data_IF_855082297042
#
_entry.id   IF_855082297042
#
_cell.length_a   1.000
_cell.length_b   1.000
_cell.length_c   1.000
_cell.angle_alpha   90.00
_cell.angle_beta   90.00
_cell.angle_gamma   90.00
#
_symmetry.space_group_name_H-M   'P 1'
#
loop_
_entity.id
_entity.type
_entity.pdbx_description
1 polymer ?
#
# COMPACT_ATOMS: atom_id res chain seq x y z
N UNK A 1 -31.39 -48.76 -24.31
CA UNK A 1 -29.41 -48.50 -24.32
C UNK A 1 -28.75 -47.13 -24.48
N UNK A 2 -30.08 -45.86 -25.09
CA UNK A 2 -29.16 -45.26 -25.58
C UNK A 2 -29.12 -43.59 -24.85
N UNK A 3 -30.18 -43.73 -23.43
CA UNK A 3 -30.06 -42.88 -22.65
C UNK A 3 -28.85 -42.59 -21.65
N UNK A 4 -28.33 -44.11 -21.09
CA UNK A 4 -26.99 -44.47 -19.87
C UNK A 4 -26.04 -43.53 -20.62
N UNK A 5 -26.12 -43.90 -22.19
CA UNK A 5 -24.70 -43.14 -22.56
C UNK A 5 -24.52 -41.91 -22.74
N UNK A 6 -25.95 -40.79 -22.74
CA UNK A 6 -25.65 -39.56 -23.16
C UNK A 6 -25.25 -39.08 -21.80
N UNK A 7 -26.03 -39.37 -20.33
CA UNK A 7 -24.99 -38.58 -19.30
C UNK A 7 -24.05 -39.01 -19.00
N UNK A 8 -23.08 -40.04 -18.84
CA UNK A 8 -22.06 -40.23 -19.02
C UNK A 8 -21.13 -39.33 -19.70
N UNK A 9 -21.45 -39.04 -21.24
CA UNK A 9 -20.89 -37.87 -22.10
C UNK A 9 -20.99 -36.92 -20.96
N UNK A 10 -21.77 -35.83 -20.80
CA UNK A 10 -22.16 -35.41 -20.61
C UNK A 10 -21.63 -34.95 -19.03
N UNK A 11 -21.77 -35.93 -18.24
CA UNK A 11 -20.22 -35.92 -16.41
C UNK A 11 -19.17 -35.83 -16.94
N UNK A 12 -18.48 -36.40 -18.50
CA UNK A 12 -16.98 -36.23 -18.48
C UNK A 12 -17.21 -34.99 -18.81
N UNK A 13 -17.82 -34.26 -20.04
CA UNK A 13 -17.77 -33.15 -20.38
C UNK A 13 -17.30 -32.24 -19.58
N UNK A 14 -18.04 -32.01 -18.37
CA UNK A 14 -18.05 -30.83 -17.76
C UNK A 14 -16.83 -31.34 -16.37
N UNK A 15 -16.71 -32.09 -16.09
CA UNK A 15 -15.56 -32.65 -15.33
C UNK A 15 -14.35 -32.52 -15.70
N UNK A 16 -14.05 -32.41 -17.37
CA UNK A 16 -12.63 -32.47 -18.53
C UNK A 16 -12.84 -30.12 -18.05
N UNK A 17 -14.29 -29.92 -18.40
CA UNK A 17 -13.75 -28.54 -18.75
C UNK A 17 -13.68 -28.18 -17.42
N UNK A 18 -14.18 -28.27 -15.97
CA UNK A 18 -13.94 -28.03 -15.03
C UNK A 18 -11.76 -27.89 -14.71
N UNK A 19 -12.03 -29.03 -14.71
CA UNK A 19 -10.07 -29.24 -15.05
C UNK A 19 -9.23 -28.97 -15.49
N UNK A 20 -9.86 -28.24 -17.05
CA UNK A 20 -9.46 -27.34 -17.62
C UNK A 20 -9.10 -25.90 -17.47
N UNK A 21 -10.28 -25.49 -16.72
CA UNK A 21 -10.10 -24.42 -16.25
C UNK A 21 -9.44 -24.24 -15.20
N UNK A 22 -9.55 -25.26 -14.03
CA UNK A 22 -8.66 -24.99 -12.77
C UNK A 22 -7.23 -25.10 -13.26
N UNK A 23 -6.88 -25.73 -14.39
CA UNK A 23 -5.35 -25.98 -14.86
C UNK A 23 -5.25 -24.53 -15.44
N UNK A 24 -6.07 -23.68 -16.21
CA UNK A 24 -5.93 -22.61 -16.61
C UNK A 24 -5.86 -21.38 -15.72
N UNK A 25 -6.95 -21.86 -14.43
CA UNK A 25 -6.61 -21.26 -13.03
C UNK A 25 -5.36 -21.14 -12.26
N UNK A 26 -4.67 -22.13 -12.31
CA UNK A 26 -3.85 -22.52 -11.77
C UNK A 26 -2.27 -21.73 -12.21
N UNK A 27 -2.31 -21.83 -13.86
CA UNK A 27 -1.06 -21.35 -14.29
C UNK A 27 -1.17 -20.23 -14.26
N UNK A 28 -2.42 -19.38 -14.54
CA UNK A 28 -2.42 -18.05 -14.58
C UNK A 28 -2.23 -17.40 -13.28
N UNK A 29 -2.48 -18.17 -11.87
CA UNK A 29 -1.96 -18.01 -10.41
C UNK A 29 -0.67 -17.99 -11.03
N UNK A 30 -0.01 -19.16 -11.44
CA UNK A 30 1.57 -19.35 -11.18
C UNK A 30 1.88 -18.36 -12.07
N UNK A 31 2.00 -17.69 -13.17
CA UNK A 31 2.75 -16.82 -14.14
C UNK A 31 2.15 -15.04 -12.92
N UNK A 32 1.51 -15.19 -12.80
CA UNK A 32 1.30 -13.93 -11.82
C UNK A 32 2.16 -13.97 -10.42
N UNK A 33 2.17 -15.42 -9.67
CA UNK A 33 3.05 -15.37 -8.57
C UNK A 33 4.67 -15.13 -9.02
N UNK A 34 5.05 -15.48 -10.39
CA UNK A 34 6.65 -15.50 -11.01
C UNK A 34 6.68 -14.57 -11.29
N UNK A 35 6.21 -13.53 -11.68
CA UNK A 35 5.86 -11.56 -12.70
C UNK A 35 5.68 -10.99 -10.46
N UNK A 36 5.28 -11.38 -9.60
CA UNK A 36 5.26 -10.65 -8.48
C UNK A 36 6.52 -11.13 -7.72
N UNK A 37 7.15 -12.30 -7.67
CA UNK A 37 8.76 -12.49 -7.11
C UNK A 37 9.68 -11.51 -8.20
N UNK A 38 9.60 -11.73 -9.27
CA UNK A 38 10.41 -10.98 -10.48
C UNK A 38 10.51 -9.48 -10.16
N UNK A 39 9.39 -9.20 -10.44
CA UNK A 39 8.99 -7.79 -9.72
C UNK A 39 9.62 -7.42 -8.53
N UNK A 40 9.58 -8.10 -6.98
CA UNK A 40 9.76 -7.69 -6.13
C UNK A 40 11.47 -8.13 -5.67
N UNK A 41 12.09 -8.73 -6.55
CA UNK A 41 13.18 -9.07 -6.88
C UNK A 41 14.52 -8.08 -6.82
N UNK A 42 13.43 -7.56 -8.51
CA UNK A 42 14.59 -6.41 -9.29
C UNK A 42 14.39 -4.88 -8.00
N UNK A 43 13.31 -4.55 -7.57
CA UNK A 43 12.74 -3.98 -6.27
C UNK A 43 13.80 -4.02 -5.48
N UNK A 44 13.87 -4.99 -4.69
CA UNK A 44 15.21 -5.29 -3.64
C UNK A 44 16.54 -5.24 -4.20
N UNK A 45 16.85 -5.71 -5.11
CA UNK A 45 18.20 -5.02 -5.84
C UNK A 45 18.53 -3.77 -6.29
N UNK A 46 17.48 -2.91 -6.61
CA UNK A 46 17.86 -1.50 -6.72
C UNK A 46 17.74 -0.68 -5.33
N UNK A 47 16.84 -1.33 -4.02
CA UNK A 47 16.79 -1.09 -2.96
C UNK A 47 18.06 -1.31 -2.33
N UNK A 48 18.66 -2.19 -2.70
CA UNK A 48 20.27 -2.34 -2.09
C UNK A 48 21.03 -1.91 -2.44
N UNK A 49 21.27 -1.82 -3.72
CA UNK A 49 22.37 -0.48 -4.50
C UNK A 49 22.11 0.77 -3.54
N UNK A 50 20.86 1.82 -3.61
CA UNK A 50 20.81 2.83 -3.22
C UNK A 50 21.04 2.53 -1.09
N UNK A 51 21.04 1.32 -0.65
CA UNK A 51 21.01 1.34 0.64
C UNK A 51 23.05 1.56 1.03
N UNK A 52 23.48 0.98 -0.01
CA UNK A 52 25.34 0.61 0.06
C UNK A 52 25.82 2.20 -0.05
N UNK A 53 24.98 2.98 -0.76
CA UNK A 53 25.26 4.64 -1.54
C UNK A 53 24.95 5.76 -0.37
N UNK A 54 24.16 5.32 0.33
CA UNK A 54 23.03 6.25 1.03
C UNK A 54 23.58 6.10 2.27
N UNK A 55 23.77 7.21 3.28
CA UNK A 55 23.93 7.49 5.07
C UNK A 55 22.83 7.17 5.19
N UNK A 56 23.14 6.58 6.71
CA UNK A 56 21.56 5.99 7.21
C UNK A 56 20.69 7.35 7.56
N UNK A 57 21.26 8.48 8.09
CA UNK A 57 20.93 9.52 8.40
C UNK A 57 19.69 9.92 6.97
N UNK A 58 20.28 10.17 5.84
CA UNK A 58 19.66 10.26 4.77
C UNK A 58 18.81 9.31 4.36
N UNK A 59 18.59 8.23 4.11
CA UNK A 59 18.71 7.14 3.84
C UNK A 59 16.76 7.29 5.27
N UNK A 60 17.21 7.53 6.16
CA UNK A 60 16.16 7.92 7.74
C UNK A 60 15.24 8.81 7.08
N UNK A 61 16.11 9.82 6.88
CA UNK A 61 15.37 11.06 6.04
C UNK A 61 13.71 10.91 4.94
N UNK A 62 14.68 10.04 4.14
CA UNK A 62 14.20 9.72 2.78
C UNK A 62 13.11 8.68 3.03
N UNK A 63 13.32 7.82 3.80
CA UNK A 63 12.49 6.59 3.57
C UNK A 63 11.21 6.55 4.63
N UNK A 64 11.78 7.08 5.88
CA UNK A 64 10.78 7.68 6.88
C UNK A 64 9.99 8.94 6.60
N UNK A 65 10.70 10.25 6.83
CA UNK A 65 10.00 11.36 6.74
C UNK A 65 9.80 11.84 5.40
N UNK A 66 10.24 11.98 4.36
CA UNK A 66 10.03 12.49 3.08
C UNK A 66 8.67 11.59 2.34
N UNK A 67 9.16 10.32 2.51
CA UNK A 67 7.84 9.08 2.42
C UNK A 67 6.83 9.13 2.44
N UNK A 68 6.99 9.68 4.40
CA UNK A 68 5.52 9.54 4.88
C UNK A 68 4.84 11.07 4.59
N UNK A 69 5.69 12.35 4.22
CA UNK A 69 5.22 13.11 3.69
C UNK A 69 4.36 13.43 2.73
N UNK A 70 5.06 12.66 1.66
CA UNK A 70 4.60 12.09 0.26
C UNK A 70 2.99 11.49 0.27
N UNK A 71 2.99 10.23 1.04
CA UNK A 71 1.88 9.46 1.03
C UNK A 71 0.82 10.16 1.43
N UNK A 72 1.13 11.28 3.04
CA UNK A 72 0.36 11.98 3.24
C UNK A 72 -0.58 13.07 2.53
N UNK A 73 0.20 13.55 1.80
CA UNK A 73 -0.16 14.56 0.64
C UNK A 73 -0.67 13.70 -0.30
N UNK A 74 -0.77 12.77 -0.75
CA UNK A 74 -1.41 11.72 -2.01
C UNK A 74 -2.71 11.40 -1.37
N UNK A 75 -2.20 10.64 -0.21
CA UNK A 75 -3.45 10.16 0.57
C UNK A 75 -4.74 11.10 0.61
N UNK A 76 -4.60 11.88 1.49
CA UNK A 76 -5.30 13.03 1.91
C UNK A 76 -6.03 13.75 0.56
N UNK A 77 -5.06 13.75 -1.07
CA UNK A 77 -6.08 14.60 -1.58
C UNK A 77 -6.31 13.54 -2.61
N UNK A 78 -6.05 12.43 -2.98
CA UNK A 78 -7.10 12.07 -4.14
C UNK A 78 -7.64 10.54 -3.23
N UNK A 79 -7.58 9.51 -2.24
CA UNK A 79 -7.71 8.30 -2.04
C UNK A 79 -9.39 8.27 -1.76
N UNK A 80 -9.78 9.41 -1.12
CA UNK A 80 -11.47 9.37 -0.91
C UNK A 80 -12.27 9.54 -2.32
N UNK A 81 -11.45 10.37 -3.24
CA UNK A 81 -12.26 11.02 -4.51
C UNK A 81 -11.98 9.54 -5.39
N UNK A 82 -10.66 9.17 -5.48
CA UNK A 82 -10.74 7.85 -6.63
C UNK A 82 -11.54 6.62 -5.83
N UNK A 83 -11.59 6.29 -4.85
CA UNK A 83 -12.64 5.52 -4.31
C UNK A 83 -14.31 5.34 -4.99
N UNK A 84 -14.36 7.11 -4.50
CA UNK A 84 -15.50 7.33 -4.65
C UNK A 84 -16.08 6.87 -6.68
N UNK A 85 -14.99 7.96 -7.06
CA UNK A 85 -15.15 7.69 -8.73
C UNK A 85 -15.31 6.73 -9.09
N UNK A 86 -14.52 5.13 -8.77
CA UNK A 86 -14.47 3.88 -9.24
C UNK A 86 -15.93 3.27 -8.79
N UNK A 87 -16.51 3.70 -8.17
CA UNK A 87 -18.16 3.23 -7.87
C UNK A 87 -19.29 4.14 -8.74
N UNK A 88 -18.31 4.85 -9.23
CA UNK A 88 -19.27 5.82 -10.35
C UNK A 88 -19.95 4.96 -11.57
N UNK A 89 -21.30 4.97 -12.28
CA UNK A 89 -21.02 4.78 -13.64
C UNK A 89 -20.92 5.41 -14.40
N UNK A 90 -20.00 6.03 -14.86
CA UNK A 90 -19.69 7.02 -15.52
C UNK A 90 -20.15 6.61 -16.96
N UNK A 91 -19.71 6.00 -17.30
CA UNK A 91 -19.71 5.21 -18.76
C UNK A 91 -21.52 5.50 -19.67
N UNK A 92 -22.36 5.01 -18.48
CA UNK A 92 -23.77 5.02 -18.80
C UNK A 92 -24.46 6.31 -18.56
N UNK A 93 -23.56 7.46 -17.96
CA UNK A 93 -24.23 8.92 -17.88
C UNK A 93 -23.38 9.87 -18.80
N UNK A 94 -22.43 9.69 -19.46
CA UNK A 94 -21.96 10.43 -20.06
C UNK A 94 -22.46 10.29 -21.74
N UNK A 95 -23.13 8.89 -22.00
CA UNK A 95 -23.99 8.78 -23.21
C UNK A 95 -25.13 9.77 -23.28
N UNK A 96 -25.82 9.94 -21.79
CA UNK A 96 -26.70 10.65 -21.89
C UNK A 96 -26.58 12.62 -21.88
N UNK A 97 -25.33 12.80 -22.16
CA UNK A 97 -25.26 14.18 -22.25
C UNK A 97 -25.25 14.76 -20.96
N UNK A 98 -25.11 14.53 -20.07
CA UNK A 98 -24.64 15.28 -18.80
C UNK A 98 -23.52 15.16 -18.31
N UNK A 99 -22.80 15.43 -19.05
CA UNK A 99 -21.03 15.26 -19.14
C UNK A 99 -20.36 16.28 -18.17
N UNK A 100 -21.07 17.23 -17.77
CA UNK A 100 -20.10 18.24 -16.70
C UNK A 100 -19.94 18.35 -15.65
N UNK A 101 -20.92 17.54 -14.51
CA UNK A 101 -20.57 17.56 -13.15
C UNK A 101 -19.75 16.67 -12.18
N UNK A 102 -19.43 15.73 -13.04
CA UNK A 102 -19.15 14.06 -13.11
C UNK A 102 -17.31 14.39 -13.09
N UNK A 103 -17.82 14.61 -14.19
CA UNK A 103 -15.88 14.97 -15.39
C UNK A 103 -15.39 15.91 -13.85
N UNK A 104 -15.78 16.72 -13.82
CA UNK A 104 -15.07 17.56 -12.39
C UNK A 104 -14.56 17.13 -11.79
N UNK A 105 -14.98 16.15 -11.24
CA UNK A 105 -14.61 15.18 -9.75
C UNK A 105 -13.53 14.71 -10.20
N UNK A 106 -12.99 14.30 -11.08
CA UNK A 106 -11.77 13.90 -11.17
C UNK A 106 -11.09 15.12 -11.39
N UNK A 107 -11.01 16.71 -11.16
CA UNK A 107 -10.01 17.48 -10.65
C UNK A 107 -9.87 17.58 -9.70
N UNK A 108 -10.56 17.40 -8.47
CA UNK A 108 -10.41 17.66 -7.11
C UNK A 108 -9.72 17.50 -6.44
N UNK A 109 -9.00 16.01 -6.52
CA UNK A 109 -7.86 15.70 -6.85
C UNK A 109 -6.52 16.57 -6.64
N UNK A 110 -6.55 17.32 -7.99
CA UNK A 110 -5.64 18.11 -8.67
C UNK A 110 -5.94 19.25 -7.73
N UNK A 111 -6.84 20.31 -7.31
CA UNK A 111 -7.60 21.46 -6.80
C UNK A 111 -7.07 21.55 -5.19
N UNK A 112 -7.61 20.71 -4.99
CA UNK A 112 -7.51 20.16 -3.35
C UNK A 112 -5.65 19.80 -3.07
N UNK A 113 -5.72 18.77 -3.73
CA UNK A 113 -4.09 18.58 -3.57
C UNK A 113 -2.74 19.55 -3.47
N UNK A 114 -3.06 20.61 -4.43
CA UNK A 114 -2.21 21.64 -4.14
C UNK A 114 -2.15 22.57 -3.01
N UNK A 115 -3.16 22.80 -2.02
CA UNK A 115 -2.99 23.80 -0.69
C UNK A 115 -2.11 22.71 0.39
N UNK A 116 -3.03 21.36 0.22
CA UNK A 116 -2.55 20.06 0.91
C UNK A 116 -1.61 19.59 0.45
N UNK A 117 -0.87 19.69 -0.33
CA UNK A 117 0.95 19.84 -0.69
C UNK A 117 1.62 20.81 -0.23
N UNK A 118 1.04 22.33 0.07
CA UNK A 118 1.83 23.21 0.44
C UNK A 118 1.73 23.66 1.90
N UNK A 119 0.76 23.13 2.56
CA UNK A 119 0.50 23.08 3.63
C UNK A 119 1.30 21.98 4.42
N UNK A 120 0.83 20.48 3.64
CA UNK A 120 1.87 19.58 4.56
C UNK A 120 3.08 20.19 4.83
N UNK A 121 4.37 20.21 3.61
CA UNK A 121 4.95 20.68 3.83
C UNK A 121 5.61 21.83 4.30
N UNK A 122 4.49 22.55 4.43
CA UNK A 122 5.12 23.41 5.27
C UNK A 122 4.76 23.36 6.96
N UNK A 123 4.20 22.33 7.10
CA UNK A 123 3.74 22.08 8.52
C UNK A 123 5.40 21.05 8.56
N UNK A 124 5.69 20.01 7.80
CA UNK A 124 7.01 19.46 7.58
C UNK A 124 8.47 20.34 8.34
N UNK A 125 8.04 21.47 7.10
CA UNK A 125 9.31 22.27 7.76
C UNK A 125 9.70 22.95 9.07
N UNK A 126 8.20 23.39 9.49
CA UNK A 126 8.61 23.82 10.65
C UNK A 126 8.86 22.53 11.79
N UNK A 127 8.16 21.14 12.23
CA UNK A 127 8.17 20.40 12.48
C UNK A 127 9.26 19.49 12.78
N UNK A 128 10.07 19.76 11.44
CA UNK A 128 11.56 18.98 11.38
C UNK A 128 12.56 19.05 12.68
N UNK A 129 13.28 18.06 13.08
CA UNK A 129 13.96 18.19 13.94
C UNK A 129 15.51 19.29 13.48
N UNK A 130 16.43 19.92 14.50
CA UNK A 130 17.48 19.88 13.90
C UNK A 130 18.25 19.38 13.36
N UNK A 131 18.82 18.25 13.53
CA UNK A 131 19.17 17.87 12.76
C UNK A 131 18.85 17.07 11.62
N UNK A 132 17.65 17.18 11.07
CA UNK A 132 17.03 17.07 10.00
C UNK A 132 17.30 18.01 9.08
N UNK A 133 17.18 19.55 9.79
CA UNK A 133 17.20 21.07 9.06
C UNK A 133 19.12 21.05 8.44
N UNK A 134 19.74 20.36 9.17
CA UNK A 134 21.52 20.75 8.98
C UNK A 134 21.66 19.73 7.58
N UNK A 135 20.77 18.66 7.20
CA UNK A 135 21.37 17.86 5.97
C UNK A 135 21.61 18.96 5.17
N UNK A 136 22.60 18.61 4.18
CA UNK A 136 23.09 18.93 2.63
C UNK A 136 21.57 19.46 1.92
N UNK A 137 21.08 20.25 1.43
CA UNK A 137 19.99 20.32 0.49
C UNK A 137 18.76 19.69 0.99
N UNK A 138 18.61 19.82 2.40
CA UNK A 138 17.19 19.98 2.89
C UNK A 138 15.85 20.70 2.52
N UNK A 139 16.11 22.05 1.71
CA UNK A 139 14.98 22.68 1.61
C UNK A 139 14.59 22.66 0.13
N UNK A 140 15.64 22.14 -0.60
CA UNK A 140 15.37 21.77 -2.08
C UNK A 140 15.09 20.26 -1.82
N UNK A 141 14.87 19.47 -1.41
CA UNK A 141 14.26 18.06 -1.17
C UNK A 141 13.07 18.28 -0.94
N UNK A 142 12.63 19.03 0.17
CA UNK A 142 11.63 19.49 0.06
C UNK A 142 10.48 19.86 -0.45
N UNK A 143 11.22 20.47 -1.19
CA UNK A 143 10.67 21.79 -2.54
C UNK A 143 10.48 20.64 -3.32
N UNK A 144 11.57 19.99 -3.85
CA UNK A 144 11.04 18.64 -5.32
C UNK A 144 10.01 17.57 -5.01
N UNK A 145 10.12 17.15 -3.47
CA UNK A 145 9.11 16.36 -2.97
C UNK A 145 7.48 16.83 -3.25
N UNK A 146 7.54 18.28 -2.88
CA UNK A 146 6.30 18.72 -2.66
C UNK A 146 5.66 18.56 -4.13
N UNK A 147 7.35 19.31 -5.31
CA UNK A 147 6.97 19.32 -6.65
C UNK A 147 6.24 17.75 -6.97
N UNK A 148 6.83 17.21 -7.08
CA UNK A 148 6.77 15.44 -7.24
C UNK A 148 5.24 15.51 -6.98
N UNK A 149 4.93 15.55 -5.76
CA UNK A 149 3.61 14.78 -5.48
C UNK A 149 2.35 15.69 -6.23
N UNK A 150 2.68 17.31 -6.64
CA UNK A 150 1.52 18.06 -7.43
C UNK A 150 1.53 17.42 -8.28
N UNK A 151 2.94 17.11 -9.22
CA UNK A 151 2.57 16.43 -10.50
C UNK A 151 2.24 14.60 -10.56
N UNK A 152 2.27 14.26 -9.47
CA UNK A 152 1.28 12.66 -9.59
C UNK A 152 -0.10 13.32 -8.91
N UNK A 153 -0.57 13.64 -8.48
CA UNK A 153 -2.03 14.17 -8.41
C UNK A 153 -2.39 15.42 -10.09
N UNK A 154 -1.63 15.96 -10.70
CA UNK A 154 -2.05 16.09 -12.06
C UNK A 154 -2.07 14.57 -12.93
N UNK A 155 -1.49 13.81 -12.54
CA UNK A 155 -1.50 12.27 -13.66
C UNK A 155 -3.11 11.82 -12.96
N UNK A 156 -3.59 12.24 -11.41
CA UNK A 156 -4.64 11.62 -10.83
C UNK A 156 -6.18 11.31 -11.75
N UNK A 157 -6.56 12.24 -12.80
CA UNK A 157 -7.55 12.17 -13.68
C UNK A 157 -7.55 11.05 -14.72
N UNK A 158 -6.38 10.81 -15.10
CA UNK A 158 -5.60 9.91 -16.16
C UNK A 158 -5.70 8.46 -15.61
N UNK A 159 -5.22 8.40 -14.88
CA UNK A 159 -4.89 7.21 -13.62
C UNK A 159 -6.72 6.51 -13.51
N UNK A 160 -7.54 6.87 -12.66
CA UNK A 160 -9.21 6.87 -12.35
C UNK A 160 -9.39 6.39 -13.69
N UNK A 161 -9.43 7.10 -14.70
CA UNK A 161 -9.95 6.79 -16.84
C UNK A 161 -9.38 5.29 -16.86
N UNK A 162 -8.04 5.27 -16.92
CA UNK A 162 -7.65 4.37 -17.11
C UNK A 162 -7.80 2.79 -16.19
N UNK A 163 -8.21 3.09 -15.10
CA UNK A 163 -8.70 1.80 -14.40
C UNK A 163 -9.85 1.76 -14.59
N UNK A 164 -11.07 2.61 -14.70
CA UNK A 164 -12.40 2.78 -15.12
C UNK A 164 -12.32 1.81 -16.86
N UNK A 165 -11.19 2.23 -17.68
CA UNK A 165 -11.76 1.70 -18.90
C UNK A 165 -10.51 0.04 -18.69
N UNK A 166 -10.43 -0.31 -17.60
CA UNK A 166 -9.32 -1.22 -17.16
C UNK A 166 -8.52 -1.83 -18.82
N UNK A 167 -7.83 -0.74 -18.54
CA UNK A 167 -6.42 -0.25 -19.22
C UNK A 167 -5.30 -0.71 -18.54
N UNK A 168 -4.97 -1.92 -17.88
CA UNK A 168 -3.75 -2.16 -17.22
C UNK A 168 -2.52 -2.03 -17.49
N UNK A 169 -2.51 -2.19 -19.02
CA UNK A 169 -1.32 -2.33 -19.31
C UNK A 169 -0.81 -0.67 -19.62
N UNK A 170 -1.27 0.22 -19.60
CA UNK A 170 -0.89 1.27 -19.22
C UNK A 170 -0.26 1.59 -17.79
N UNK A 171 -0.92 1.35 -16.82
CA UNK A 171 -0.50 1.53 -15.52
C UNK A 171 0.50 0.62 -15.08
N UNK A 172 0.73 -0.36 -15.94
CA UNK A 172 2.21 -1.03 -15.40
C UNK A 172 3.60 -0.78 -16.65
N UNK A 173 3.43 -0.14 -17.51
CA UNK A 173 4.17 0.56 -17.89
C UNK A 173 4.17 2.18 -17.45
N UNK A 174 3.59 2.67 -16.87
CA UNK A 174 3.31 4.25 -16.18
C UNK A 174 4.51 3.64 -14.47
N UNK A 175 4.03 2.85 -13.72
CA UNK A 175 4.85 2.25 -12.63
C UNK A 175 5.87 1.92 -12.84
N UNK A 176 6.01 1.27 -13.72
CA UNK A 176 7.00 -0.01 -13.65
C UNK A 176 8.41 0.95 -14.69
N UNK A 177 8.08 1.79 -15.56
CA UNK A 177 8.74 2.83 -16.17
C UNK A 177 9.56 4.01 -14.99
N UNK A 178 8.62 4.48 -14.67
CA UNK A 178 8.83 5.52 -13.70
C UNK A 178 9.61 5.16 -12.27
N UNK A 179 9.44 3.81 -11.46
CA UNK A 179 10.47 2.91 -10.45
C UNK A 179 11.81 2.73 -11.12
N UNK A 180 11.91 2.43 -12.52
CA UNK A 180 13.27 1.94 -12.71
C UNK A 180 13.86 3.70 -13.23
N UNK A 181 13.23 4.27 -13.70
CA UNK A 181 13.56 5.61 -13.94
C UNK A 181 14.08 6.50 -12.74
N UNK A 182 13.81 6.96 -11.73
CA UNK A 182 13.69 6.96 -10.21
C UNK A 182 14.85 6.49 -9.51
N UNK A 183 15.15 5.10 -9.96
CA UNK A 183 16.57 4.36 -9.19
C UNK A 183 17.80 4.48 -10.25
N UNK A 184 17.37 4.63 -11.52
CA UNK A 184 18.80 5.06 -12.24
C UNK A 184 19.56 6.48 -12.12
N UNK A 185 18.28 7.28 -12.04
CA UNK A 185 18.41 8.64 -11.05
C UNK A 185 19.21 8.98 -10.31
N UNK A 186 18.34 8.59 -9.17
CA UNK A 186 19.08 7.87 -7.78
C UNK A 186 20.43 7.74 -7.64
N UNK A 187 20.77 6.62 -8.59
CA UNK A 187 21.86 6.02 -8.00
C UNK A 187 22.97 6.81 -9.09
N UNK A 188 22.49 7.13 -10.01
CA UNK A 188 23.53 8.01 -10.87
C UNK A 188 24.11 9.23 -9.72
N UNK A 189 22.98 10.18 -9.58
CA UNK A 189 23.26 11.28 -8.57
C UNK A 189 24.55 10.95 -7.48
N UNK A 190 23.94 9.99 -6.65
CA UNK A 190 24.54 9.09 -5.90
C UNK A 190 26.14 8.55 -5.86
N UNK A 191 26.42 8.02 -7.00
CA UNK A 191 27.50 7.85 -7.57
C UNK A 191 28.48 8.99 -7.64
N UNK A 192 27.92 10.35 -8.50
CA UNK A 192 28.65 11.55 -8.79
C UNK A 192 28.90 11.70 -7.56
N UNK A 193 28.05 12.31 -6.50
CA UNK A 193 28.45 12.28 -5.38
C UNK A 193 29.66 12.05 -4.68
N UNK A 194 29.51 10.80 -4.52
CA UNK A 194 30.61 9.46 -4.03
C UNK A 194 31.86 9.89 -4.68
N UNK A 195 31.80 10.92 -5.49
CA UNK A 195 32.66 10.90 -6.68
C UNK A 195 33.54 12.44 -6.62
N UNK A 196 32.49 13.12 -6.02
CA UNK A 196 33.00 14.72 -5.67
C UNK A 196 33.98 15.05 -4.67
N UNK A 197 34.44 16.56 -4.74
CA UNK A 197 34.75 16.65 -3.78
C UNK A 197 34.70 16.81 -2.20
N UNK A 198 33.43 16.57 -1.96
CA UNK A 198 32.72 16.75 -0.83
C UNK A 198 31.68 15.69 -0.85
N UNK A 199 32.34 13.91 -0.35
CA UNK A 199 31.53 12.96 -0.50
C UNK A 199 30.54 13.20 0.18
N UNK A 200 28.87 12.69 0.04
CA UNK A 200 27.65 12.67 1.05
C UNK A 200 27.09 14.00 0.93
N UNK A 201 27.51 14.99 0.09
CA UNK A 201 26.36 15.99 0.35
C UNK A 201 25.25 16.13 -0.28
N UNK A 202 24.82 15.46 -1.50
CA UNK A 202 24.07 15.49 -2.60
C UNK A 202 22.82 14.65 -2.40
N UNK A 203 23.95 13.54 -0.96
CA UNK A 203 22.73 12.57 -0.75
C UNK A 203 21.41 12.11 -1.18
N UNK A 204 20.39 13.69 0.02
CA UNK A 204 19.21 14.06 0.07
C UNK A 204 18.84 14.65 -1.28
N UNK A 205 19.66 15.28 -2.20
CA UNK A 205 19.10 15.82 -3.56
C UNK A 205 19.18 14.67 -4.45
N UNK A 206 19.47 13.91 -4.67
CA UNK A 206 19.87 12.92 -5.17
C UNK A 206 18.26 12.00 -4.91
N UNK A 207 17.92 11.69 -3.85
CA UNK A 207 16.87 10.80 -3.61
C UNK A 207 15.55 11.65 -4.26
N UNK A 208 15.61 13.00 -4.00
CA UNK A 208 14.60 14.09 -4.48
C UNK A 208 14.13 14.30 -6.06
N UNK A 209 15.38 14.37 -6.66
CA UNK A 209 15.48 14.18 -7.72
C UNK A 209 15.05 13.11 -8.72
N UNK A 210 15.57 11.64 -8.18
CA UNK A 210 14.67 10.22 -8.33
C UNK A 210 13.30 10.31 -8.22
N UNK A 211 12.64 11.39 -7.49
CA UNK A 211 11.17 11.13 -7.03
C UNK A 211 10.96 12.21 -7.90
N UNK A 212 11.46 13.19 -8.71
CA UNK A 212 11.02 14.56 -9.19
C UNK A 212 10.93 13.75 -10.67
N UNK A 213 12.24 12.80 -10.79
CA UNK A 213 11.95 11.70 -12.02
C UNK A 213 10.64 10.86 -12.29
N UNK A 214 10.65 10.13 -11.31
CA UNK A 214 9.42 9.24 -11.21
C UNK A 214 7.95 10.08 -11.33
N UNK A 215 7.76 11.32 -10.93
CA UNK A 215 6.40 11.76 -10.82
C UNK A 215 6.26 12.31 -12.38
N UNK A 216 7.40 13.29 -13.32
CA UNK A 216 7.87 13.26 -14.91
C UNK A 216 7.38 12.27 -15.51
N UNK A 217 8.08 10.92 -15.59
CA UNK A 217 7.86 9.85 -15.90
C UNK A 217 6.31 9.32 -15.81
N UNK A 218 5.87 9.58 -14.60
CA UNK A 218 4.40 8.86 -14.69
C UNK A 218 3.69 9.78 -15.46
N UNK A 219 3.70 10.89 -15.32
CA UNK A 219 2.98 12.07 -16.03
C UNK A 219 3.16 11.85 -17.48
N UNK A 220 4.09 12.01 -18.24
CA UNK A 220 4.30 11.17 -19.42
C UNK A 220 4.09 10.44 -19.84
N UNK A 221 4.08 8.91 -19.80
CA UNK A 221 3.42 7.92 -19.66
C UNK A 221 1.93 7.96 -19.69
N UNK A 222 1.30 8.94 -18.80
CA UNK A 222 -0.23 9.01 -18.82
C UNK A 222 -0.96 9.89 -20.04
N UNK A 223 -0.02 11.12 -20.43
CA UNK A 223 -0.41 12.12 -21.47
C UNK A 223 0.16 11.31 -22.56
N UNK A 224 0.87 10.66 -22.72
CA UNK A 224 1.25 9.92 -24.03
C UNK A 224 -0.35 9.34 -24.75
N UNK A 225 -1.14 8.86 -23.31
CA UNK A 225 -2.00 7.84 -23.81
C UNK A 225 -3.21 8.53 -23.97
N UNK A 226 -3.64 9.46 -23.18
CA UNK A 226 -4.82 10.34 -22.55
C UNK A 226 -5.33 11.72 -22.56
N UNK A 227 -3.82 12.45 -23.15
CA UNK A 227 -3.96 13.34 -23.59
C UNK A 227 -5.09 14.56 -24.45
N UNK A 228 -5.15 13.62 -25.46
CA UNK A 228 -6.26 14.21 -26.48
C UNK A 228 -7.80 14.15 -25.70
N UNK A 229 -7.85 13.52 -25.17
CA UNK A 229 -9.51 13.00 -24.30
C UNK A 229 -9.38 13.82 -22.69
N UNK A 230 -8.62 14.75 -22.74
CA UNK A 230 -8.66 15.05 -20.73
C UNK A 230 -8.40 17.09 -20.92
N UNK A 231 -9.66 17.39 -20.09
CA UNK A 231 -9.64 18.95 -19.81
C UNK A 231 -9.63 19.19 -18.61
N UNK A 232 -8.78 20.23 -18.29
CA UNK A 232 -8.25 20.44 -16.86
C UNK A 232 -9.33 21.74 -16.59
N UNK A 233 -10.20 22.21 -17.01
CA UNK A 233 -11.06 22.96 -16.48
C UNK A 233 -12.67 22.49 -16.05
N UNK A 234 -12.90 23.61 -15.20
CA UNK A 234 -13.99 22.51 -14.33
C UNK A 234 -15.35 23.66 -15.50
N UNK A 235 -16.32 22.62 -15.70
CA UNK A 235 -17.45 23.59 -16.50
C UNK A 235 -18.41 23.39 -15.29
N UNK A 236 -19.52 24.49 -15.53
CA UNK A 236 -20.75 24.56 -14.90
C UNK A 236 -21.33 23.77 -15.65
N UNK A 237 -22.03 23.25 -14.89
CA UNK A 237 -23.61 22.16 -14.43
C UNK A 237 -24.71 23.04 -16.05
N UNK A 238 -25.55 22.94 -16.57
CA UNK A 238 -26.60 23.50 -17.42
C UNK A 238 -27.65 22.84 -16.93
N UNK A 239 -27.38 21.73 -16.27
CA UNK A 239 -29.02 21.24 -15.19
C UNK A 239 -29.11 21.69 -14.34
N UNK A 240 -29.86 22.25 -13.96
CA UNK A 240 -30.76 23.04 -12.72
C UNK A 240 -30.85 21.54 -11.63
N UNK A 241 -30.32 22.09 -10.67
CA UNK A 241 -30.75 20.63 -9.58
C UNK A 241 -32.40 20.75 -9.18
N UNK A 242 -32.92 19.70 -9.68
CA UNK A 242 -34.26 20.06 -9.38
C UNK A 242 -34.82 19.22 -7.97
N UNK A 243 -35.00 20.50 -7.66
CA UNK A 243 -34.87 20.75 -6.13
C UNK A 243 -36.07 19.58 -5.42
N UNK A 244 -35.47 18.51 -4.16
CA UNK A 244 -36.13 17.87 -3.43
C UNK A 244 -36.63 19.25 -2.20
N UNK A 245 -37.22 19.85 -1.80
CA UNK A 245 -37.16 20.43 -0.66
C UNK A 245 -37.55 19.53 0.92
N UNK A 246 -36.67 18.95 1.18
CA UNK A 246 -36.85 18.39 2.34
C UNK A 246 -35.57 18.66 3.43
N UNK A 247 -35.66 19.75 3.88
CA UNK A 247 -34.66 20.39 4.82
C UNK A 247 -35.09 19.49 6.01
N UNK A 248 -34.39 18.30 6.19
CA UNK A 248 -34.22 17.70 7.36
C UNK A 248 -32.56 18.37 7.67
N UNK A 249 -32.81 18.55 9.40
CA UNK A 249 -31.56 19.08 9.82
C UNK A 249 -30.39 18.09 9.25
N UNK A 250 -29.56 18.29 8.28
CA UNK A 250 -28.77 17.41 8.18
C UNK A 250 -27.12 17.94 8.31
N UNK A 251 -26.68 16.75 8.42
CA UNK A 251 -24.79 17.06 8.61
C UNK A 251 -24.36 18.28 8.07
N UNK A 252 -22.75 19.14 8.54
CA UNK A 252 -22.21 20.23 7.98
C UNK A 252 -22.26 19.64 6.10
N UNK A 253 -21.64 18.49 6.08
CA UNK A 253 -21.09 17.98 5.33
C UNK A 253 -22.01 18.32 4.30
N UNK A 254 -23.75 18.26 4.21
CA UNK A 254 -25.02 18.03 2.69
C UNK A 254 -24.54 19.49 2.66
N UNK A 255 -24.52 20.60 4.04
CA UNK A 255 -24.98 21.99 3.51
C UNK A 255 -23.75 22.57 2.31
N UNK A 256 -22.27 22.09 2.72
CA UNK A 256 -21.54 21.85 1.88
C UNK A 256 -21.35 21.91 0.11
N UNK A 257 -21.70 20.14 0.12
CA UNK A 257 -21.81 20.03 -0.92
C UNK A 257 -23.24 20.36 -1.73
N UNK A 258 -24.32 20.78 -1.27
CA UNK A 258 -25.08 21.71 -1.86
C UNK A 258 -24.62 22.65 -2.73
N UNK A 259 -24.01 23.76 -1.90
CA UNK A 259 -23.23 24.69 -2.56
C UNK A 259 -22.55 24.54 -3.74
N UNK A 260 -22.00 23.37 -3.56
CA UNK A 260 -21.24 23.24 -4.76
C UNK A 260 -21.99 22.55 -5.95
N UNK A 261 -22.77 21.88 -5.96
CA UNK A 261 -23.88 21.23 -6.93
C UNK A 261 -24.04 21.70 -8.24
N UNK A 262 -23.49 22.88 -8.43
CA UNK A 262 -24.06 23.78 -9.86
C UNK A 262 -22.46 23.35 -10.22
N UNK A 263 -21.49 22.53 -9.68
CA UNK A 263 -20.46 22.21 -10.29
C UNK A 263 -19.91 20.87 -9.99
N UNK A 264 -20.39 19.79 -9.54
CA UNK A 264 -20.36 18.80 -8.83
C UNK A 264 -21.19 17.99 -8.49
N UNK A 265 -21.52 16.67 -8.93
CA UNK A 265 -22.37 15.41 -8.76
C UNK A 265 -22.21 15.70 -6.69
N UNK A 266 -23.90 16.03 -6.13
CA UNK A 266 -23.64 16.14 -4.67
C UNK A 266 -23.96 15.06 -4.20
N UNK A 267 -24.37 13.64 -4.48
CA UNK A 267 -23.85 12.43 -3.89
C UNK A 267 -22.89 11.71 -3.99
N UNK A 268 -21.98 11.93 -5.38
CA UNK A 268 -20.58 11.82 -5.55
C UNK A 268 -19.20 12.48 -4.60
N UNK A 269 -19.86 13.47 -4.46
CA UNK A 269 -18.67 14.19 -3.55
C UNK A 269 -19.22 14.02 -2.17
N UNK A 270 -20.31 13.94 -1.68
CA UNK A 270 -20.69 13.33 0.05
C UNK A 270 -19.71 12.29 0.23
N UNK A 271 -19.82 11.34 -0.96
CA UNK A 271 -19.01 9.87 -0.74
C UNK A 271 -17.74 10.07 -0.75
N UNK A 272 -17.44 11.03 -1.79
CA UNK A 272 -15.80 11.17 -1.76
C UNK A 272 -15.23 11.71 -0.40
N UNK A 273 -16.12 12.97 0.48
CA UNK A 273 -15.39 13.66 1.39
C UNK A 273 -15.56 12.26 2.46
N UNK A 274 -16.61 11.92 2.52
CA UNK A 274 -17.08 10.76 3.47
C UNK A 274 -15.67 9.56 3.59
N UNK A 275 -15.31 9.04 2.45
CA UNK A 275 -14.46 8.21 1.94
C UNK A 275 -12.81 8.60 2.34
N UNK A 276 -13.14 10.09 2.10
CA UNK A 276 -11.57 10.65 2.44
C UNK A 276 -11.62 10.81 3.94
N UNK A 277 -12.51 11.60 4.76
CA UNK A 277 -12.39 11.35 5.99
C UNK A 277 -12.13 10.08 6.67
N UNK A 278 -12.65 9.16 6.37
CA UNK A 278 -12.57 7.74 6.64
C UNK A 278 -11.07 6.81 6.95
N UNK A 279 -10.69 7.64 5.31
CA UNK A 279 -9.21 7.00 5.18
C UNK A 279 -8.01 7.56 5.95
N UNK A 280 -8.20 8.83 6.13
CA UNK A 280 -7.48 9.87 7.45
C UNK A 280 -7.17 8.56 8.26
N UNK A 281 -8.04 8.03 9.10
CA UNK A 281 -8.09 7.35 10.39
C UNK A 281 -6.95 6.12 9.31
N UNK A 282 -7.54 5.71 8.73
CA UNK A 282 -6.62 4.41 8.13
C UNK A 282 -5.24 4.77 7.87
N UNK A 283 -4.92 6.21 7.22
CA UNK A 283 -4.01 6.58 6.92
C UNK A 283 -2.63 6.30 8.10
N UNK A 284 -3.42 7.41 9.19
CA UNK A 284 -2.21 7.36 10.67
C UNK A 284 -2.48 6.07 10.97
N UNK A 285 -2.92 5.00 10.94
CA UNK A 285 -3.11 3.25 11.21
C UNK A 285 -2.06 3.09 10.27
N UNK A 286 -1.56 2.86 8.72
CA UNK A 286 -1.06 2.31 8.31
C UNK A 286 0.49 3.04 8.62
N UNK A 287 0.45 4.43 7.90
CA UNK A 287 2.26 4.92 8.33
C UNK A 287 2.18 5.42 9.94
N UNK A 288 1.60 4.40 11.04
CA UNK A 288 1.76 4.83 12.30
C UNK A 288 3.28 4.81 12.69
N UNK A 289 3.67 3.41 12.36
CA UNK A 289 5.25 3.30 12.44
C UNK A 289 6.29 4.38 12.36
N UNK A 290 6.04 4.90 10.79
CA UNK A 290 6.73 5.88 10.45
C UNK A 290 6.54 7.04 11.46
N UNK A 291 5.75 7.37 11.57
CA UNK A 291 4.89 8.41 12.50
C UNK A 291 5.98 8.36 13.69
N UNK A 292 5.81 7.30 14.40
CA UNK A 292 6.35 6.81 15.41
C UNK A 292 7.93 7.30 15.55
N UNK A 293 8.07 6.78 14.65
CA UNK A 293 9.84 6.46 14.40
C UNK A 293 10.63 7.48 14.29
N UNK A 294 9.51 8.37 12.83
CA UNK A 294 10.25 9.83 12.64
C UNK A 294 10.36 10.98 14.31
N UNK A 295 9.34 10.86 15.30
CA UNK A 295 9.37 11.51 16.22
C UNK A 295 10.39 11.22 17.35
N UNK A 296 10.39 9.98 17.59
CA UNK A 296 11.15 9.48 18.53
C UNK A 296 12.38 8.98 18.22
N UNK A 297 12.78 8.25 16.83
CA UNK A 297 14.01 7.86 17.08
C UNK A 297 14.62 8.87 16.24
N UNK A 298 16.51 8.73 16.88
CA UNK A 298 17.26 9.26 16.16
C UNK A 298 17.51 9.62 14.39
N UNK A 299 17.87 10.26 13.65
CA UNK A 299 17.79 10.52 12.17
C UNK A 299 18.52 8.99 12.12
N UNK A 300 20.15 8.88 12.48
CA UNK A 300 20.40 7.52 12.14
C UNK A 300 19.46 6.30 12.56
N UNK A 301 19.32 5.95 13.09
CA UNK A 301 18.37 4.72 14.13
C UNK A 301 16.94 4.88 12.65
N UNK A 302 16.59 5.83 12.36
CA UNK A 302 15.31 6.10 11.67
C UNK A 302 15.46 5.23 10.02
N UNK A 303 16.95 5.74 9.70
CA UNK A 303 17.73 4.88 8.41
C UNK A 303 17.67 2.97 8.65
N UNK A 304 18.14 2.61 9.82
CA UNK A 304 18.68 1.54 10.52
C UNK A 304 16.97 0.85 10.35
N UNK A 305 15.94 1.17 10.95
CA UNK A 305 15.13 0.83 11.08
C UNK A 305 14.44 0.46 9.74
N UNK A 306 14.16 2.20 8.84
CA UNK A 306 13.98 1.49 7.54
C UNK A 306 14.58 0.54 7.10
N UNK A 307 15.85 0.17 7.04
CA UNK A 307 15.95 -1.06 6.38
C UNK A 307 16.07 -2.27 6.84
N UNK A 308 15.65 -2.21 8.41
CA UNK A 308 15.49 -3.55 8.43
C UNK A 308 14.03 -3.75 8.67
N UNK A 309 13.15 -2.61 8.36
CA UNK A 309 12.11 -3.00 8.22
C UNK A 309 11.68 -3.49 6.99
N UNK A 310 11.86 -3.00 5.52
CA UNK A 310 12.81 -3.72 4.18
C UNK A 310 12.66 -5.35 3.98
N UNK A 311 13.71 -5.29 4.89
CA UNK A 311 14.42 -6.51 4.93
C UNK A 311 13.53 -8.08 5.67
N UNK A 312 13.15 -7.14 6.80
CA UNK A 312 12.28 -8.27 7.85
C UNK A 312 10.57 -9.13 7.13
N UNK A 313 10.20 -7.36 6.08
CA UNK A 313 8.66 -7.56 5.46
C UNK A 313 9.20 -8.24 4.43
N UNK A 314 10.50 -8.37 4.06
CA UNK A 314 10.53 -9.48 2.40
C UNK A 314 10.42 -10.85 2.39
N UNK A 315 10.69 -11.33 3.50
CA UNK A 315 10.47 -12.91 3.88
C UNK A 315 8.18 -12.90 3.34
N UNK A 316 7.82 -12.22 4.11
CA UNK A 316 6.65 -11.98 4.02
C UNK A 316 5.87 -12.00 2.62
N UNK A 317 6.75 -11.06 1.94
CA UNK A 317 6.41 -11.07 0.64
C UNK A 317 6.52 -11.77 -0.19
N UNK A 318 7.94 -12.51 -0.35
CA UNK A 318 8.31 -13.23 -1.21
C UNK A 318 7.76 -14.76 -0.82
N UNK A 319 7.55 -15.19 0.62
CA UNK A 319 6.60 -16.66 0.71
C UNK A 319 5.68 -16.70 1.27
N UNK A 320 4.98 -16.01 2.56
CA UNK A 320 4.09 -15.99 2.68
C UNK A 320 2.97 -15.07 1.92
N UNK A 321 3.12 -13.82 1.06
CA UNK A 321 1.93 -13.34 0.93
C UNK A 321 1.19 -14.29 -0.53
N UNK A 322 2.19 -15.08 -1.60
CA UNK A 322 1.77 -16.06 -2.27
C UNK A 322 0.73 -17.01 -2.12
N UNK A 323 1.65 -17.88 -1.06
CA UNK A 323 1.11 -18.45 -0.26
C UNK A 323 -0.67 -18.36 0.35
N UNK A 324 -0.77 -16.89 1.02
CA UNK A 324 -2.31 -16.54 1.38
C UNK A 324 -3.00 -16.21 0.11
N UNK A 325 -2.18 -15.55 -0.43
CA UNK A 325 -3.40 -15.39 -1.74
C UNK A 325 -3.83 -16.71 -2.23
N UNK A 326 -2.99 -18.01 -2.43
CA UNK A 326 -3.91 -19.31 -3.20
C UNK A 326 -4.23 -19.78 -2.32
N UNK A 327 -4.08 -19.82 -0.01
CA UNK A 327 -5.22 -20.22 0.37
C UNK A 327 -6.57 -19.83 0.01
N UNK A 328 -6.27 -18.16 0.33
CA UNK A 328 -7.46 -17.91 0.06
C UNK A 328 -8.76 -17.81 -0.78
N UNK A 329 -7.83 -18.24 -2.05
CA UNK A 329 -8.68 -18.57 -3.37
C UNK A 329 -9.27 -19.79 -3.37
N UNK A 330 -8.55 -20.99 -2.35
CA UNK A 330 -8.65 -22.11 -2.52
C UNK A 330 -10.03 -22.40 -1.52
N UNK A 331 -9.96 -21.67 -0.28
CA UNK A 331 -11.22 -21.46 0.93
C UNK A 331 -12.27 -20.65 0.29
N UNK A 332 -12.25 -19.73 -0.37
CA UNK A 332 -12.97 -18.84 -1.17
C UNK A 332 -14.10 -20.10 -1.95
N UNK A 333 -13.56 -20.52 -2.78
CA UNK A 333 -13.91 -21.58 -3.92
C UNK A 333 -14.98 -23.08 -3.51
N UNK A 334 -14.12 -23.57 -2.50
CA UNK A 334 -14.54 -24.92 -1.05
C UNK A 334 -15.87 -23.73 -0.11
N UNK A 335 -15.70 -22.98 0.31
CA UNK A 335 -17.15 -22.59 0.37
C UNK A 335 -18.03 -21.89 -0.01
N UNK A 336 -17.76 -21.19 -1.31
CA UNK A 336 -18.75 -21.05 -2.02
C UNK A 336 -19.95 -22.44 -3.04
N UNK A 337 -18.98 -23.27 -2.79
CA UNK A 337 -19.71 -24.49 -3.36
C UNK A 337 -21.11 -25.25 -1.89
N UNK A 338 -20.80 -24.43 -0.91
CA UNK A 338 -21.24 -24.88 0.08
C UNK A 338 -22.66 -24.32 0.07
N UNK A 339 -23.05 -23.29 -0.76
CA UNK A 339 -24.49 -22.83 -0.77
C UNK A 339 -25.72 -23.14 -1.44
N UNK A 340 -25.50 -24.26 -1.25
CA UNK A 340 -26.81 -25.38 -1.40
C UNK A 340 -27.30 -25.87 -0.48
N UNK A 341 -27.96 -25.40 0.46
CA UNK A 341 -28.63 -25.91 1.71
C UNK A 341 -28.49 -27.41 3.34
N UNK A 342 -27.46 -27.49 2.56
CA UNK A 342 -26.50 -28.43 3.50
C UNK A 342 -24.61 -28.49 3.63
N UNK A 343 -24.52 -28.40 4.56
CA UNK A 343 -22.90 -27.80 5.11
C UNK A 343 -22.23 -29.14 4.35
N UNK A 344 -21.69 -29.12 3.70
CA UNK A 344 -20.77 -30.36 2.84
C UNK A 344 -19.34 -30.40 4.05
N UNK A 345 -19.85 -31.58 4.85
CA UNK A 345 -18.71 -31.68 5.72
C UNK A 345 -17.68 -32.11 5.12
N UNK A 346 -17.45 -33.16 3.66
CA UNK A 346 -16.66 -32.82 3.23
C UNK A 346 -15.52 -31.73 2.58
N UNK A 347 -16.38 -31.17 1.93
CA UNK A 347 -15.97 -29.68 1.86
C UNK A 347 -14.99 -28.76 2.95
N UNK A 348 -15.84 -28.89 4.05
CA UNK A 348 -15.57 -28.17 5.50
C UNK A 348 -13.81 -28.96 5.97
N UNK A 349 -13.64 -30.40 5.88
CA UNK A 349 -12.55 -31.48 6.15
C UNK A 349 -11.95 -31.48 5.41
N UNK A 350 -11.75 -31.10 4.30
CA UNK A 350 -10.53 -30.62 3.22
C UNK A 350 -10.13 -29.10 3.68
N UNK A 351 -11.12 -28.60 3.81
CA UNK A 351 -10.77 -26.75 4.17
C UNK A 351 -9.51 -27.09 5.19
N UNK A 352 -9.97 -27.33 6.56
CA UNK A 352 -9.38 -27.79 7.94
C UNK A 352 -8.04 -28.61 7.86
N UNK A 353 -8.29 -29.86 7.15
CA UNK A 353 -6.93 -30.32 6.71
C UNK A 353 -6.26 -29.74 5.88
N UNK A 354 -6.43 -29.04 5.27
CA UNK A 354 -5.41 -27.80 4.74
C UNK A 354 -5.07 -26.44 5.85
N UNK A 355 -5.45 -26.04 5.76
CA UNK A 355 -5.47 -24.76 7.00
C UNK A 355 -4.53 -25.64 8.09
N UNK A 356 -4.83 -27.48 8.41
CA UNK A 356 -3.60 -27.73 9.12
C UNK A 356 -2.45 -27.93 8.69
N UNK A 357 -2.45 -28.33 7.70
CA UNK A 357 -1.26 -28.94 7.01
C UNK A 357 -0.34 -27.58 6.91
N UNK A 358 -1.23 -26.48 6.40
CA UNK A 358 -0.32 -25.10 6.80
C UNK A 358 0.18 -24.23 7.82
N UNK A 359 -0.30 -24.94 8.78
CA UNK A 359 -0.28 -24.52 10.27
C UNK A 359 0.95 -25.28 10.58
N UNK A 360 0.79 -26.63 10.64
CA UNK A 360 2.20 -27.51 10.68
C UNK A 360 3.42 -26.83 9.95
N UNK A 361 2.97 -26.92 8.74
CA UNK A 361 4.41 -26.25 7.92
C UNK A 361 4.99 -25.09 8.63
N UNK A 362 4.23 -23.89 8.87
CA UNK A 362 4.63 -22.73 9.24
C UNK A 362 5.33 -22.96 10.86
N UNK A 363 4.62 -23.67 11.55
CA UNK A 363 5.42 -24.18 13.05
C UNK A 363 6.78 -24.72 12.79
N UNK A 364 6.68 -25.63 12.09
CA UNK A 364 8.31 -26.49 11.91
C UNK A 364 9.26 -25.00 11.18
N UNK A 365 9.01 -24.30 10.16
CA UNK A 365 9.30 -23.29 9.76
C UNK A 365 9.70 -22.30 10.77
N UNK A 366 9.17 -22.31 11.41
CA UNK A 366 9.36 -20.87 12.97
C UNK A 366 10.05 -21.89 14.02
N UNK A 367 9.89 -23.40 14.49
CA UNK A 367 11.07 -23.94 15.06
C UNK A 367 12.39 -23.99 14.35
N UNK A 368 12.55 -24.22 13.35
CA UNK A 368 13.47 -23.88 12.22
C UNK A 368 14.20 -22.73 12.40
N UNK A 369 13.70 -21.31 11.92
CA UNK A 369 13.78 -20.23 12.08
C UNK A 369 14.11 -19.41 13.70
N UNK A 370 13.68 -19.96 14.38
CA UNK A 370 13.68 -19.81 15.96
C UNK A 370 15.33 -20.31 16.58
N UNK A 371 15.66 -21.30 16.22
CA UNK A 371 16.46 -22.16 16.57
C UNK A 371 17.92 -21.80 15.79
N UNK A 372 17.76 -21.35 14.60
CA UNK A 372 19.05 -21.18 13.58
C UNK A 372 19.18 -19.50 13.53
N UNK A 373 18.06 -19.04 13.39
CA UNK A 373 18.21 -17.96 12.71
C UNK A 373 19.02 -16.95 14.05
N UNK A 374 18.94 -17.56 15.33
CA UNK A 374 19.69 -16.60 16.44
C UNK A 374 21.66 -16.42 16.37
N UNK A 375 21.77 -17.92 16.37
CA UNK A 375 23.45 -18.19 16.25
C UNK A 375 23.62 -17.29 14.74
N UNK A 376 23.20 -17.96 13.81
CA UNK A 376 23.86 -16.92 12.72
C UNK A 376 23.19 -15.79 12.04
N UNK A 377 22.64 -15.03 13.21
CA UNK A 377 22.44 -13.51 12.80
C UNK A 377 23.44 -12.48 12.52
N UNK A 378 24.55 -12.72 13.34
CA UNK A 378 25.62 -11.87 13.39
C UNK A 378 26.14 -11.71 11.90
N UNK A 379 26.31 -13.30 10.96
CA UNK A 379 26.71 -13.36 10.09
C UNK A 379 25.70 -13.23 8.98
N UNK A 380 24.70 -13.17 8.73
CA UNK A 380 23.62 -12.51 8.10
C UNK A 380 23.45 -11.00 7.74
N UNK A 381 23.94 -10.73 9.48
CA UNK A 381 24.20 -8.83 9.33
C UNK A 381 25.06 -8.44 8.94
N UNK A 382 25.90 -9.06 9.08
CA UNK A 382 27.51 -8.71 8.53
C UNK A 382 27.72 -8.90 6.78
N UNK A 383 26.67 -9.76 6.43
CA UNK A 383 26.80 -10.31 4.87
C UNK A 383 25.82 -8.92 4.44
N UNK A 384 24.73 -8.86 5.00
CA UNK A 384 23.42 -8.40 4.45
C UNK A 384 23.55 -6.44 4.47
N UNK A 385 23.73 -6.46 5.54
CA UNK A 385 24.07 -4.73 6.19
C UNK A 385 25.58 -3.98 5.55
N UNK A 386 25.45 -3.33 5.02
CA UNK A 386 26.87 -2.10 5.01
C UNK A 386 27.14 -1.70 6.49
N UNK A 387 28.58 -1.57 6.43
CA UNK A 387 29.04 -1.39 7.94
C UNK A 387 28.83 -0.29 8.94
N UNK A 388 28.29 0.90 7.51
CA UNK A 388 27.36 1.87 8.57
C UNK A 388 26.00 1.46 9.36
N UNK A 389 25.46 0.47 8.85
CA UNK A 389 24.00 0.66 9.58
C UNK A 389 23.96 -0.82 10.74
N UNK A 390 25.85 -1.35 10.62
CA UNK A 390 25.61 -2.30 11.68
C UNK A 390 25.49 -1.19 13.26
N UNK A 391 26.18 -0.55 13.45
CA UNK A 391 25.87 0.94 14.64
C UNK A 391 24.58 1.52 14.41
N UNK A 392 23.70 1.14 13.73
CA UNK A 392 22.58 2.12 14.11
C UNK A 392 21.15 0.87 14.78
N UNK A 393 20.03 0.76 14.77
CA UNK A 393 19.19 -0.15 15.20
C UNK A 393 18.83 -1.17 14.58
N UNK A 394 19.45 -0.92 13.26
CA UNK A 394 19.23 -2.05 11.68
C UNK A 394 19.22 -3.22 12.51
N UNK A 395 20.61 -3.54 13.10
CA UNK A 395 20.41 -5.01 13.73
C UNK A 395 19.26 -5.69 15.27
N UNK A 396 19.27 -4.67 15.76
CA UNK A 396 18.15 -4.79 17.00
C UNK A 396 16.62 -5.40 16.56
N UNK A 397 16.64 -4.46 15.37
CA UNK A 397 15.20 -4.48 14.56
C UNK A 397 15.04 -5.67 13.97
N UNK A 398 16.23 -6.28 13.50
CA UNK A 398 16.41 -7.41 12.58
C UNK A 398 16.50 -8.64 13.67
N UNK A 399 16.87 -8.51 14.61
CA UNK A 399 16.46 -9.48 15.76
C UNK A 399 15.53 -9.41 16.11
N UNK A 400 14.38 -8.57 16.01
CA UNK A 400 13.08 -8.62 16.53
C UNK A 400 12.56 -9.23 15.79
N UNK A 401 12.62 -8.75 14.26
CA UNK A 401 12.04 -9.44 13.05
C UNK A 401 12.26 -11.25 13.28
N UNK A 402 12.84 -12.02 13.83
CA UNK A 402 13.08 -13.02 14.24
C UNK A 402 11.66 -13.55 14.93
N UNK A 403 11.43 -12.84 15.84
CA UNK A 403 10.41 -13.47 16.70
C UNK A 403 9.09 -12.88 16.11
N UNK A 404 8.73 -11.83 14.79
CA UNK A 404 7.77 -11.34 14.19
C UNK A 404 7.53 -12.38 13.67
N UNK A 405 8.17 -12.46 12.32
CA UNK A 405 8.20 -13.63 11.55
C UNK A 405 7.21 -14.94 11.72
N UNK A 406 7.32 -15.89 12.56
CA UNK A 406 6.67 -16.88 13.16
C UNK A 406 4.97 -16.08 13.29
N UNK A 407 4.84 -15.43 13.86
CA UNK A 407 3.30 -14.45 14.03
C UNK A 407 2.90 -13.99 12.57
N UNK A 408 3.35 -13.80 12.21
CA UNK A 408 2.93 -12.78 10.69
C UNK A 408 2.32 -14.09 9.64
N UNK A 409 3.36 -15.37 10.05
CA UNK A 409 2.47 -16.61 8.88
C UNK A 409 1.68 -17.21 9.46
N UNK A 410 1.88 -17.51 10.74
CA UNK A 410 0.43 -18.33 11.22
C UNK A 410 -0.95 -17.09 10.84
N UNK A 411 -0.73 -15.59 11.61
CA UNK A 411 -1.56 -14.48 11.38
C UNK A 411 -2.34 -14.80 9.14
N UNK A 412 -1.57 -14.22 8.87
CA UNK A 412 -1.41 -14.73 7.18
C UNK A 412 -2.21 -16.00 7.32
N UNK A 413 -2.08 -17.20 7.46
CA UNK A 413 -2.99 -18.38 7.41
C UNK A 413 -4.35 -18.44 7.65
N UNK A 414 -4.43 -17.73 8.62
CA UNK A 414 -5.94 -17.27 9.44
C UNK A 414 -6.43 -16.54 8.91
N UNK A 415 -6.12 -15.38 9.06
CA UNK A 415 -6.60 -13.91 8.10
C UNK A 415 -7.40 -14.61 6.96
N UNK A 416 -6.77 -15.20 5.51
CA UNK A 416 -6.90 -15.81 4.80
C UNK A 416 -8.10 -17.02 4.93
N UNK A 417 -8.30 -17.70 5.95
CA UNK A 417 -9.63 -18.80 5.81
C UNK A 417 -10.47 -17.82 6.49
N UNK A 418 -10.58 -16.95 7.47
CA UNK A 418 -11.19 -16.48 7.97
C UNK A 418 -12.41 -15.57 6.75
N UNK A 419 -11.16 -14.49 5.93
CA UNK A 419 -12.10 -13.86 5.59
C UNK A 419 -12.64 -14.62 4.02
N UNK A 420 -12.43 -15.72 4.09
CA UNK A 420 -13.14 -16.54 3.29
C UNK A 420 -14.71 -17.60 3.89
N UNK A 421 -14.63 -17.51 4.71
CA UNK A 421 -15.70 -18.36 5.62
C UNK A 421 -16.57 -17.45 6.43
N UNK A 422 -15.98 -16.34 6.89
CA UNK A 422 -16.72 -15.18 7.28
C UNK A 422 -17.91 -14.84 7.14
N UNK A 423 -19.05 -14.48 7.49
CA UNK A 423 -20.02 -13.35 6.76
C UNK A 423 -19.90 -12.41 7.03
N UNK A 424 -20.22 -11.01 6.05
CA UNK A 424 -20.27 -10.13 6.44
C UNK A 424 -20.59 -9.10 7.40
N UNK A 425 -21.05 -10.13 8.03
CA UNK A 425 -21.03 -9.46 9.68
C UNK A 425 -20.35 -9.59 10.81
N UNK A 426 -20.14 -10.71 10.37
CA UNK A 426 -18.26 -11.31 11.00
C UNK A 426 -17.37 -10.24 10.68
N UNK A 427 -17.15 -10.08 9.37
CA UNK A 427 -15.55 -9.30 8.84
C UNK A 427 -16.19 -7.45 9.24
N UNK A 428 -17.45 -7.18 9.88
CA UNK A 428 -17.42 -5.55 9.91
C UNK A 428 -17.24 -5.76 11.53
N UNK A 429 -17.32 -6.75 12.30
CA UNK A 429 -17.05 -6.94 13.78
C UNK A 429 -15.89 -6.81 13.82
N UNK A 430 -14.76 -8.00 13.29
CA UNK A 430 -13.38 -7.85 13.31
C UNK A 430 -12.96 -6.87 12.50
N UNK A 431 -13.11 -6.05 11.43
CA UNK A 431 -12.86 -4.72 11.24
C UNK A 431 -12.95 -3.56 12.41
N UNK A 432 -13.66 -3.28 13.28
CA UNK A 432 -14.10 -2.79 14.34
C UNK A 432 -13.31 -2.85 15.29
N UNK A 433 -13.11 -4.65 15.82
CA UNK A 433 -12.09 -4.80 16.69
C UNK A 433 -10.02 -4.29 16.17
N UNK A 434 -10.15 -4.80 14.89
CA UNK A 434 -8.94 -4.75 14.56
C UNK A 434 -8.86 -2.75 14.56
N UNK A 435 -9.43 -2.09 14.40
CA UNK A 435 -9.95 -0.27 15.00
C UNK A 435 -9.59 0.04 16.20
N UNK A 436 -10.22 -1.14 17.32
CA UNK A 436 -9.66 -1.25 18.60
C UNK A 436 -8.06 -1.03 18.97
N UNK A 437 -7.97 -2.29 18.80
CA UNK A 437 -6.47 -2.98 18.75
C UNK A 437 -5.26 -1.90 17.99
N UNK A 438 -5.57 -1.11 17.03
CA UNK A 438 -4.40 0.10 16.87
C UNK A 438 -4.27 0.89 17.68
N UNK A 439 -5.39 1.50 18.58
CA UNK A 439 -4.76 2.43 19.25
C UNK A 439 -4.23 1.83 20.49
N UNK A 440 -4.79 0.37 21.04
CA UNK A 440 -3.34 -0.31 21.75
C UNK A 440 -2.39 -0.57 21.45
N UNK A 441 -2.04 -0.29 20.11
CA UNK A 441 -0.97 -1.01 19.52
C UNK A 441 -0.16 0.61 19.74
N UNK A 442 -0.47 1.33 18.86
CA UNK A 442 -0.14 2.71 19.85
C UNK A 442 0.60 2.99 21.22
N UNK A 443 -0.41 2.80 21.74
CA UNK A 443 0.18 2.80 23.45
C UNK A 443 0.55 1.90 23.92
N UNK A 444 1.14 0.47 23.34
CA UNK A 444 2.01 -0.64 24.24
C UNK A 444 3.49 -0.01 23.14
N UNK A 445 3.45 0.48 21.82
CA UNK A 445 4.55 1.23 21.43
C UNK A 445 5.28 2.03 21.78
N UNK A 446 4.15 2.96 22.38
CA UNK A 446 4.92 4.78 23.03
C UNK A 446 5.11 3.83 24.12
N UNK A 447 4.52 2.92 25.12
CA UNK A 447 4.80 2.68 26.48
C UNK A 447 6.18 1.86 26.34
N UNK A 448 6.70 0.74 25.46
CA UNK A 448 7.48 0.03 25.39
C UNK A 448 8.99 0.72 24.75
N UNK A 449 9.23 1.93 23.97
CA UNK A 449 9.79 3.24 23.50
C UNK A 449 10.40 3.60 25.01
N UNK A 450 9.50 4.09 25.78
CA UNK A 450 9.62 5.53 26.54
C UNK A 450 10.40 5.17 27.87
N UNK A 451 9.47 3.53 28.30
CA UNK A 451 9.41 3.10 29.47
C UNK A 451 10.23 1.65 29.88
N UNK A 452 10.33 0.95 28.70
CA UNK A 452 10.72 -0.40 28.13
C UNK A 452 11.99 -0.10 27.93
N UNK A 453 12.78 1.04 27.34
CA UNK A 453 14.47 1.23 26.94
C UNK A 453 14.27 0.29 25.38
N UNK A 454 13.32 0.15 24.89
CA UNK A 454 13.21 -1.04 23.61
C UNK A 454 13.82 -0.16 22.68
N UNK A 455 13.68 0.87 22.53
CA UNK A 455 14.55 1.72 21.22
C UNK A 455 12.83 1.54 20.52
N UNK A 456 13.77 1.42 19.03
CA UNK A 456 12.55 0.94 17.52
C UNK A 456 12.61 0.05 17.96
N UNK A 457 12.89 -0.83 18.39
CA UNK A 457 12.32 -2.28 18.69
C UNK A 457 10.96 -2.69 19.22
N UNK A 458 10.39 -1.61 20.01
CA UNK A 458 9.32 -1.28 20.45
C UNK A 458 8.30 -1.34 19.38
N UNK A 459 8.56 -0.54 18.33
CA UNK A 459 7.60 -0.77 16.59
C UNK A 459 7.17 -2.36 16.50
N UNK A 460 8.03 -3.28 16.53
CA UNK A 460 7.83 -5.10 15.71
C UNK A 460 7.41 -5.56 17.29
N UNK A 461 7.77 -5.09 18.34
CA UNK A 461 7.12 -5.74 19.62
C UNK A 461 5.38 -5.64 19.78
N UNK A 462 5.40 -4.53 19.49
CA UNK A 462 4.61 -4.07 19.77
C UNK A 462 3.26 -4.46 18.47
N UNK A 463 3.80 -4.47 17.47
CA UNK A 463 3.57 -5.19 16.10
C UNK A 463 3.03 -6.56 16.47
N UNK A 464 3.45 -7.56 17.25
CA UNK A 464 3.37 -9.15 17.39
C UNK A 464 2.25 -9.09 18.53
N UNK A 465 2.45 -8.48 19.09
CA UNK A 465 1.00 -7.67 20.08
C UNK A 465 -0.15 -7.73 19.84
N UNK A 466 -0.16 -6.64 18.62
CA UNK A 466 -1.35 -6.27 17.67
C UNK A 466 -2.01 -7.51 17.08
N UNK A 467 -1.06 -8.03 16.68
CA UNK A 467 -1.35 -9.10 15.72
C UNK A 467 -1.93 -10.48 16.43
N UNK A 468 -1.43 -10.76 17.32
CA UNK A 468 -2.10 -11.66 18.71
C UNK A 468 -3.46 -11.34 19.07
N UNK A 469 -3.66 -10.16 19.20
CA UNK A 469 -5.12 -10.09 19.63
C UNK A 469 -6.10 -9.92 18.46
N UNK A 470 -5.34 -10.00 17.24
CA UNK A 470 -6.13 -9.46 16.10
C UNK A 470 -7.38 -10.66 15.13
N UNK A 471 -6.10 -11.89 15.40
CA UNK A 471 -6.68 -13.39 15.22
C UNK A 471 -7.91 -13.62 15.63
#
# INVERSE_FOLDING_TARGET
MSSVHNESNVHNQSQTSESSLENAALQSASSLMKLQLLSRMVTFILNQSLVRLASPAVFGTVSIQLELLLNTILFLSREGFRNALLRADVDNREKGGETSPITNIYLLPVYFGIPVSLSASFAYRSYASDDTKQQSFFLPAVALYTLAAIIELICEPMHVRSVQSLNSGVRIRAEGSAIIVKSIITVLTLVYDSQSKVPGSLGLLAFALGQLAFSITLLSVYLSEYAPSMTFLIHRSKTRPSGSNSASEGSILKYFTKRLSAFFDENLLEVALAMTAQGFVKHILTEGDKIIISRMSPLKDQGGYAVANNYGALIARIFFQPIEESSRLFFSKTFSSVNSDSIDRGALQSALARLGSLLLIYSHFSFLLLSLAPPYLNLVLTALLPPRYLNTSAPAVLSAWIWYIPVLAVNGVLEAFISSAASSRDLARQSRWMAGASVLYVAVTVGLYRVGGLGDTAVVYANIVYRARRG
#
